data_IF_194064414205
#
_entry.id   IF_194064414205
#
_cell.length_a   1.000
_cell.length_b   1.000
_cell.length_c   1.000
_cell.angle_alpha   90.00
_cell.angle_beta   90.00
_cell.angle_gamma   90.00
#
_symmetry.space_group_name_H-M   'P 1'
#
loop_
_entity.id
_entity.type
_entity.pdbx_description
1 polymer ?
#
# COMPACT_ATOMS: atom_id res chain seq x y z
N UNK A 1 3.22 -130.12 -64.00
CA UNK A 1 2.29 -130.27 -62.88
C UNK A 1 2.32 -128.96 -61.73
N UNK A 2 2.90 -127.80 -62.18
CA UNK A 2 2.19 -126.22 -61.27
C UNK A 2 0.96 -125.97 -61.35
N UNK A 3 0.17 -126.21 -62.54
CA UNK A 3 -1.25 -125.59 -62.83
C UNK A 3 -2.27 -126.58 -61.95
N UNK A 4 -2.47 -127.38 -61.57
CA UNK A 4 -3.10 -128.71 -60.65
C UNK A 4 -3.15 -128.26 -59.55
N UNK A 5 -1.93 -127.80 -59.28
CA UNK A 5 -1.21 -127.33 -57.40
C UNK A 5 -1.80 -126.37 -57.40
N UNK A 6 -1.84 -125.38 -57.92
CA UNK A 6 -2.19 -124.13 -57.86
C UNK A 6 -3.74 -123.83 -57.98
N UNK A 7 -4.15 -124.86 -58.67
CA UNK A 7 -5.94 -124.88 -58.41
C UNK A 7 -6.33 -125.33 -57.25
N UNK A 8 -5.82 -126.35 -56.42
CA UNK A 8 -5.93 -126.79 -55.37
C UNK A 8 -5.90 -126.23 -54.28
N UNK A 9 -4.43 -125.52 -54.13
CA UNK A 9 -4.65 -124.63 -52.76
C UNK A 9 -5.24 -123.42 -53.17
N UNK A 10 -6.11 -122.86 -53.97
CA UNK A 10 -6.97 -121.69 -54.61
C UNK A 10 -8.76 -122.55 -53.65
N UNK A 11 -8.67 -123.90 -54.58
CA UNK A 11 -10.08 -124.44 -53.59
C UNK A 11 -10.06 -124.63 -51.94
N UNK A 12 -8.98 -125.37 -51.84
CA UNK A 12 -8.51 -125.28 -50.35
C UNK A 12 -8.89 -123.88 -49.19
N UNK A 13 -7.81 -122.82 -49.99
CA UNK A 13 -8.23 -121.37 -49.53
C UNK A 13 -9.42 -120.71 -49.27
N UNK A 14 -10.34 -121.30 -50.66
CA UNK A 14 -11.92 -121.02 -50.69
C UNK A 14 -12.96 -121.59 -49.69
N UNK A 15 -12.49 -123.10 -49.77
CA UNK A 15 -13.80 -123.94 -49.28
C UNK A 15 -13.02 -124.83 -47.18
N UNK A 16 -12.31 -124.75 -47.17
CA UNK A 16 -11.89 -125.38 -46.00
C UNK A 16 -11.20 -123.96 -45.49
N UNK A 17 -11.61 -123.89 -44.23
CA UNK A 17 -11.38 -123.08 -42.86
C UNK A 17 -10.34 -123.39 -41.76
N UNK A 18 -10.18 -124.98 -41.80
CA UNK A 18 -9.17 -124.85 -41.09
C UNK A 18 -7.00 -124.86 -42.19
N UNK A 19 -7.64 -125.07 -43.17
CA UNK A 19 -6.87 -124.83 -44.16
C UNK A 19 -6.09 -123.21 -44.27
N UNK A 20 -7.16 -122.81 -44.59
CA UNK A 20 -7.07 -121.42 -44.75
C UNK A 20 -6.47 -120.47 -43.21
N UNK A 21 -6.70 -120.77 -41.84
CA UNK A 21 -6.64 -120.70 -40.34
C UNK A 21 -4.82 -120.54 -40.43
N UNK A 22 -4.74 -121.99 -40.77
CA UNK A 22 -3.11 -122.36 -40.74
C UNK A 22 -2.39 -121.41 -41.67
N UNK A 23 -2.57 -121.38 -42.69
CA UNK A 23 -1.73 -120.31 -43.82
C UNK A 23 -1.88 -118.82 -43.34
N UNK A 24 -2.93 -118.43 -42.65
CA UNK A 24 -3.33 -117.04 -42.14
C UNK A 24 -2.29 -117.16 -40.74
N UNK A 25 -1.93 -118.14 -39.95
CA UNK A 25 -0.89 -118.26 -39.40
C UNK A 25 0.22 -118.38 -39.53
N UNK A 26 1.05 -118.91 -40.66
CA UNK A 26 2.20 -119.22 -40.96
C UNK A 26 2.52 -118.15 -42.00
N UNK A 27 1.79 -116.87 -42.78
CA UNK A 27 1.94 -115.93 -43.54
C UNK A 27 1.72 -114.69 -41.97
N UNK A 28 1.59 -115.13 -41.12
CA UNK A 28 1.44 -114.00 -39.88
C UNK A 28 0.60 -112.70 -39.79
N UNK A 29 -1.05 -113.48 -40.88
CA UNK A 29 -1.59 -112.65 -40.66
C UNK A 29 -2.40 -112.01 -39.40
N UNK A 30 -2.10 -112.88 -38.37
CA UNK A 30 -2.99 -112.35 -36.91
C UNK A 30 -2.28 -111.03 -36.45
N UNK A 31 -0.63 -111.70 -36.33
CA UNK A 31 0.04 -110.64 -35.49
C UNK A 31 -0.05 -108.81 -36.40
N UNK A 32 0.17 -108.90 -37.40
CA UNK A 32 -0.22 -108.27 -38.55
C UNK A 32 -1.54 -107.33 -38.34
N UNK A 33 -2.95 -108.10 -38.03
CA UNK A 33 -4.13 -107.60 -37.56
C UNK A 33 -4.01 -106.72 -36.61
N UNK A 34 -3.35 -107.51 -35.04
CA UNK A 34 -3.03 -106.70 -33.91
C UNK A 34 -2.41 -105.85 -34.21
N UNK A 35 -1.66 -105.65 -35.02
CA UNK A 35 -0.38 -104.51 -35.22
C UNK A 35 -1.15 -103.19 -36.15
N UNK A 36 -1.84 -103.60 -36.92
CA UNK A 36 -2.72 -102.65 -37.73
C UNK A 36 -3.54 -102.41 -36.57
N UNK A 37 -4.69 -102.99 -35.90
CA UNK A 37 -5.74 -102.29 -35.08
C UNK A 37 -4.89 -101.38 -33.66
N UNK A 38 -3.57 -101.53 -33.18
CA UNK A 38 -3.14 -100.77 -32.56
C UNK A 38 -2.60 -99.81 -33.24
N UNK A 39 -2.05 -99.23 -34.12
CA UNK A 39 -1.83 -98.42 -35.32
C UNK A 39 -3.28 -97.74 -35.36
N UNK A 40 -4.54 -98.27 -35.34
CA UNK A 40 -6.08 -97.75 -35.89
C UNK A 40 -5.93 -97.01 -34.63
N UNK A 41 -6.01 -97.56 -33.26
CA UNK A 41 -6.15 -97.08 -32.36
C UNK A 41 -5.07 -95.57 -32.15
N UNK A 42 -3.93 -95.98 -32.02
CA UNK A 42 -2.78 -95.01 -32.25
C UNK A 42 -3.07 -93.58 -32.78
N UNK A 43 -3.17 -93.71 -34.17
CA UNK A 43 -3.35 -92.48 -35.15
C UNK A 43 -5.23 -91.92 -34.62
N UNK A 44 -6.26 -92.89 -33.77
CA UNK A 44 -7.54 -92.28 -33.19
C UNK A 44 -6.80 -91.23 -32.08
N UNK A 45 -5.97 -91.30 -31.01
CA UNK A 45 -5.69 -90.74 -30.35
C UNK A 45 -4.72 -90.01 -30.53
N UNK A 46 -3.51 -89.80 -31.67
CA UNK A 46 -2.88 -88.77 -32.34
C UNK A 46 -4.13 -87.94 -32.82
N UNK A 47 -4.97 -87.96 -33.60
CA UNK A 47 -6.31 -87.19 -34.40
C UNK A 47 -7.20 -86.81 -33.14
N UNK A 48 -7.40 -87.26 -31.64
CA UNK A 48 -8.18 -86.22 -31.17
C UNK A 48 -6.72 -85.78 -29.98
N UNK A 49 -5.93 -85.52 -29.64
CA UNK A 49 -4.41 -85.06 -29.57
C UNK A 49 -4.13 -83.65 -30.55
N UNK A 50 -4.33 -83.69 -32.04
CA UNK A 50 -4.49 -82.52 -33.15
C UNK A 50 -5.59 -81.54 -32.99
N UNK A 51 -6.86 -82.38 -32.64
CA UNK A 51 -8.24 -81.10 -32.42
C UNK A 51 -8.10 -80.48 -31.35
N UNK A 52 -7.42 -81.30 -30.27
CA UNK A 52 -7.33 -80.57 -28.95
C UNK A 52 -6.19 -79.30 -28.95
N UNK A 53 -5.25 -79.32 -29.61
CA UNK A 53 -4.31 -78.91 -30.28
C UNK A 53 -4.52 -77.25 -30.93
N UNK A 54 -5.25 -77.73 -31.83
CA UNK A 54 -6.07 -76.64 -32.58
C UNK A 54 -7.10 -75.70 -32.29
N UNK A 55 -7.50 -76.70 -31.06
CA UNK A 55 -8.85 -75.86 -30.06
C UNK A 55 -7.81 -74.77 -29.48
N UNK A 56 -6.57 -75.32 -28.85
CA UNK A 56 -5.99 -74.26 -27.85
C UNK A 56 -5.39 -73.24 -28.46
N UNK A 57 -4.51 -73.68 -30.08
CA UNK A 57 -4.05 -72.46 -31.00
C UNK A 57 -4.90 -71.51 -31.27
N UNK A 58 -6.53 -71.74 -31.42
CA UNK A 58 -7.65 -71.26 -31.67
C UNK A 58 -7.56 -69.98 -30.16
N UNK A 59 -7.76 -70.57 -29.37
CA UNK A 59 -7.69 -69.61 -28.09
C UNK A 59 -6.55 -68.86 -27.78
N UNK A 60 -5.66 -69.29 -28.63
CA UNK A 60 -4.06 -68.54 -28.17
C UNK A 60 -4.37 -67.32 -29.25
N UNK A 61 -4.61 -67.48 -30.29
CA UNK A 61 -4.94 -66.39 -31.03
C UNK A 61 -5.52 -65.02 -30.60
N UNK A 62 -7.14 -65.85 -30.24
CA UNK A 62 -7.59 -65.24 -29.59
C UNK A 62 -7.16 -64.14 -28.21
N UNK A 63 -6.98 -64.65 -27.38
CA UNK A 63 -5.87 -64.02 -26.72
C UNK A 63 -4.89 -63.19 -27.35
N UNK A 64 -4.17 -63.55 -28.09
CA UNK A 64 -3.18 -62.57 -28.81
C UNK A 64 -4.10 -61.53 -29.28
N UNK A 65 -4.95 -61.64 -30.11
CA UNK A 65 -5.81 -60.57 -30.60
C UNK A 65 -6.12 -59.54 -29.54
N UNK A 66 -6.66 -59.98 -28.15
CA UNK A 66 -7.31 -59.28 -27.33
C UNK A 66 -5.85 -58.45 -26.84
N UNK A 67 -4.75 -59.00 -26.52
CA UNK A 67 -3.70 -58.22 -25.77
C UNK A 67 -3.18 -56.74 -26.94
N UNK A 68 -2.94 -57.45 -28.41
CA UNK A 68 -2.83 -56.42 -29.34
C UNK A 68 -4.10 -55.24 -29.08
N UNK A 69 -4.98 -54.97 -28.70
CA UNK A 69 -6.06 -54.29 -28.68
C UNK A 69 -5.64 -53.47 -27.52
N UNK A 70 -5.24 -54.27 -26.32
CA UNK A 70 -5.05 -53.51 -25.11
C UNK A 70 -3.77 -52.81 -25.29
N UNK A 71 -2.56 -53.30 -25.71
CA UNK A 71 -1.31 -52.68 -25.81
C UNK A 71 -1.55 -51.79 -27.19
N UNK A 72 -2.79 -51.12 -27.93
CA UNK A 72 -3.08 -50.12 -28.17
C UNK A 72 -3.70 -49.01 -27.72
N UNK A 73 -4.32 -49.81 -27.38
CA UNK A 73 -5.52 -48.78 -25.98
C UNK A 73 -4.39 -47.86 -25.01
N UNK A 74 -3.32 -48.51 -24.47
CA UNK A 74 -2.27 -47.93 -23.54
C UNK A 74 -1.36 -47.35 -24.19
N UNK A 75 -0.80 -47.86 -25.54
CA UNK A 75 -0.10 -46.54 -26.24
C UNK A 75 -0.83 -44.79 -26.40
N UNK A 76 -1.99 -45.13 -26.75
CA UNK A 76 -3.03 -44.22 -26.98
C UNK A 76 -2.87 -43.15 -25.85
N UNK A 77 -3.08 -43.87 -24.51
CA UNK A 77 -3.34 -43.06 -23.24
C UNK A 77 -1.93 -42.29 -22.91
N UNK A 78 -0.79 -43.45 -23.09
CA UNK A 78 0.24 -42.83 -23.28
C UNK A 78 0.55 -41.48 -23.43
N UNK A 79 0.03 -41.43 -24.98
CA UNK A 79 0.50 -39.89 -25.80
C UNK A 79 -0.93 -39.37 -25.63
N UNK A 80 -1.50 -39.09 -24.60
CA UNK A 80 -2.66 -38.76 -24.10
C UNK A 80 -2.19 -37.88 -22.84
N UNK A 81 -1.29 -38.48 -21.91
CA UNK A 81 -0.66 -38.48 -21.12
C UNK A 81 0.78 -37.79 -20.95
N UNK A 82 1.46 -37.74 -22.11
CA UNK A 82 2.62 -37.14 -22.47
C UNK A 82 2.65 -34.87 -22.75
N UNK A 83 1.35 -35.42 -24.05
CA UNK A 83 0.76 -34.41 -24.26
C UNK A 83 0.09 -33.22 -22.93
N UNK A 84 -0.63 -34.20 -22.15
CA UNK A 84 -0.78 -33.74 -20.78
C UNK A 84 0.22 -32.46 -19.59
N UNK A 85 1.25 -33.95 -20.08
CA UNK A 85 2.39 -33.71 -18.74
C UNK A 85 3.23 -32.43 -19.65
N UNK A 86 3.25 -32.38 -21.05
CA UNK A 86 4.17 -31.17 -21.97
C UNK A 86 3.03 -29.66 -21.40
N UNK A 87 1.77 -29.60 -21.43
CA UNK A 87 0.83 -28.85 -21.62
C UNK A 87 0.92 -28.18 -19.75
N UNK A 88 0.96 -29.10 -19.21
CA UNK A 88 1.07 -28.52 -17.26
C UNK A 88 2.63 -28.12 -17.41
N UNK A 89 3.77 -28.67 -18.16
CA UNK A 89 5.03 -27.75 -17.94
C UNK A 89 4.93 -26.21 -18.28
N UNK A 90 4.15 -26.12 -19.74
CA UNK A 90 3.65 -24.75 -20.09
C UNK A 90 3.16 -23.53 -19.19
N UNK A 91 2.49 -24.67 -18.21
CA UNK A 91 1.52 -23.79 -16.87
C UNK A 91 2.40 -23.18 -16.09
N UNK A 92 3.37 -24.63 -15.30
CA UNK A 92 3.84 -23.97 -14.23
C UNK A 92 5.50 -22.97 -15.05
N UNK A 93 5.82 -23.04 -15.63
CA UNK A 93 6.61 -21.99 -16.54
C UNK A 93 6.10 -20.82 -16.57
N UNK A 94 4.72 -20.16 -16.83
CA UNK A 94 4.19 -19.67 -16.82
C UNK A 94 3.57 -18.72 -15.50
N UNK A 95 3.61 -19.72 -14.44
CA UNK A 95 3.23 -19.38 -13.07
C UNK A 95 4.15 -19.01 -12.31
N UNK A 96 5.65 -19.82 -12.97
CA UNK A 96 6.87 -18.56 -12.28
C UNK A 96 7.37 -17.66 -12.76
N UNK A 97 7.31 -17.30 -13.88
CA UNK A 97 7.28 -15.82 -14.87
C UNK A 97 6.42 -15.02 -13.71
N UNK A 98 4.84 -15.33 -14.08
CA UNK A 98 4.01 -14.15 -12.65
C UNK A 98 4.12 -14.21 -11.42
N UNK A 99 4.97 -14.99 -10.72
CA UNK A 99 5.67 -14.94 -9.74
C UNK A 99 6.60 -13.82 -9.00
N UNK A 100 8.06 -14.21 -10.42
CA UNK A 100 8.42 -13.35 -10.28
C UNK A 100 8.39 -11.79 -10.72
N UNK A 101 7.22 -11.45 -11.27
CA UNK A 101 6.70 -10.54 -12.10
C UNK A 101 6.35 -9.54 -10.57
N UNK A 102 5.59 -10.72 -9.59
CA UNK A 102 4.48 -10.10 -8.48
C UNK A 102 5.65 -10.17 -7.48
N UNK A 103 6.64 -10.46 -6.90
CA UNK A 103 7.80 -10.39 -6.59
C UNK A 103 8.75 -8.99 -6.59
N UNK A 104 8.63 -8.90 -7.88
CA UNK A 104 9.09 -7.89 -8.11
C UNK A 104 8.25 -6.29 -8.20
N UNK A 105 7.22 -6.57 -8.21
CA UNK A 105 6.16 -5.79 -7.58
C UNK A 105 6.19 -5.29 -6.22
N UNK A 106 5.83 -6.76 -5.28
CA UNK A 106 6.13 -5.90 -3.58
C UNK A 106 7.81 -5.36 -3.64
N UNK A 107 8.85 -5.71 -4.16
CA UNK A 107 10.03 -4.56 -3.74
C UNK A 107 9.71 -3.13 -4.02
N UNK A 108 8.95 -2.77 -5.11
CA UNK A 108 8.90 -1.81 -5.48
C UNK A 108 8.11 -1.11 -4.65
N UNK A 109 6.77 -1.44 -4.70
CA UNK A 109 5.47 -1.22 -3.23
C UNK A 109 6.28 -1.09 -1.78
N UNK A 110 7.29 -2.23 -0.98
CA UNK A 110 7.88 -1.70 0.03
C UNK A 110 9.18 -0.44 -0.04
N UNK A 111 9.79 -0.24 -1.41
CA UNK A 111 10.68 1.24 -1.67
C UNK A 111 9.50 2.12 -1.01
N UNK A 112 8.43 2.46 -1.60
CA UNK A 112 7.47 3.45 -2.35
C UNK A 112 7.08 3.58 -0.51
N UNK A 113 6.66 2.25 0.01
CA UNK A 113 6.06 2.55 1.55
C UNK A 113 7.02 3.48 2.47
N UNK A 114 8.65 2.82 2.30
CA UNK A 114 9.35 3.47 3.23
C UNK A 114 9.37 4.60 3.17
N UNK A 115 9.53 5.26 1.68
CA UNK A 115 9.75 6.71 1.14
C UNK A 115 8.57 7.32 1.63
N UNK A 116 7.39 6.82 2.01
CA UNK A 116 5.98 7.08 2.55
C UNK A 116 6.30 7.82 3.98
N UNK A 117 6.61 6.48 4.78
CA UNK A 117 7.01 6.49 6.03
C UNK A 117 7.89 7.92 6.35
N UNK A 118 9.22 8.22 5.69
CA UNK A 118 9.86 9.23 5.73
C UNK A 118 9.77 10.43 5.28
N UNK A 119 8.33 10.42 4.32
CA UNK A 119 7.80 11.53 4.06
C UNK A 119 6.93 11.85 4.93
N UNK A 120 6.41 10.97 6.11
CA UNK A 120 5.49 11.27 6.96
C UNK A 120 5.86 12.19 8.48
N UNK A 121 7.40 11.56 8.38
CA UNK A 121 8.06 11.92 9.50
C UNK A 121 8.49 13.34 9.35
N UNK A 122 8.49 13.77 8.09
CA UNK A 122 9.31 14.98 8.03
C UNK A 122 8.38 16.10 8.13
N UNK A 123 6.80 15.45 7.65
CA UNK A 123 5.46 16.07 8.16
C UNK A 123 5.50 16.27 9.24
N UNK A 124 5.50 15.16 10.25
CA UNK A 124 5.04 15.18 11.38
C UNK A 124 6.07 16.36 12.20
N UNK A 125 7.46 16.45 12.10
CA UNK A 125 8.65 17.39 12.34
C UNK A 125 8.81 18.96 12.27
N UNK A 126 7.71 19.31 10.85
CA UNK A 126 7.44 20.56 10.02
C UNK A 126 5.86 21.02 11.19
N UNK A 127 5.22 20.15 12.06
CA UNK A 127 3.87 20.79 12.25
C UNK A 127 4.16 20.93 13.77
N UNK A 128 5.11 20.00 14.43
CA UNK A 128 5.51 20.44 15.71
C UNK A 128 6.14 21.57 16.29
N UNK A 129 7.19 22.32 14.80
CA UNK A 129 7.78 23.12 14.71
C UNK A 129 7.12 24.61 14.53
N UNK A 130 5.49 24.25 13.44
CA UNK A 130 4.69 25.60 13.56
C UNK A 130 3.92 25.12 14.62
N UNK A 131 3.33 23.97 15.31
CA UNK A 131 2.97 24.39 17.16
C UNK A 131 3.72 25.63 17.78
N UNK A 132 4.93 24.84 18.05
CA UNK A 132 5.74 25.66 19.02
C UNK A 132 5.97 27.29 18.43
N UNK A 133 6.14 27.21 17.40
CA UNK A 133 5.83 28.83 16.57
C UNK A 133 4.60 29.73 16.68
N UNK A 134 3.59 28.88 16.68
CA UNK A 134 2.14 29.63 17.03
C UNK A 134 2.06 29.79 18.92
N UNK A 135 2.53 29.21 19.62
CA UNK A 135 2.39 29.43 21.27
C UNK A 135 3.66 30.27 21.43
N UNK A 136 4.68 30.50 20.50
CA UNK A 136 5.62 31.95 20.59
C UNK A 136 4.69 33.22 20.88
N UNK A 137 4.00 32.96 19.34
CA UNK A 137 3.27 34.22 18.54
C UNK A 137 2.15 34.33 19.66
N UNK A 138 1.14 33.31 19.97
CA UNK A 138 0.34 33.90 21.08
C UNK A 138 1.00 34.77 22.80
N UNK A 139 1.81 33.67 22.96
CA UNK A 139 2.44 34.73 24.33
C UNK A 139 3.52 36.10 23.59
N UNK A 140 3.70 36.01 22.24
CA UNK A 140 3.98 37.63 22.24
C UNK A 140 2.89 38.45 21.37
N UNK A 141 2.17 38.07 21.19
CA UNK A 141 0.31 39.09 21.07
C UNK A 141 -0.32 39.19 22.65
N UNK A 142 -0.08 38.30 23.47
CA UNK A 142 -0.57 38.46 24.93
C UNK A 142 0.44 39.33 25.47
N UNK A 143 1.27 39.54 25.59
CA UNK A 143 2.98 40.76 26.10
C UNK A 143 2.55 41.93 25.38
N UNK A 144 1.73 41.97 23.94
CA UNK A 144 2.00 43.17 23.12
C UNK A 144 0.67 43.40 24.22
N UNK A 145 -0.47 42.74 24.45
CA UNK A 145 -1.79 43.24 24.36
C UNK A 145 -1.85 44.33 26.12
N UNK A 146 -0.66 43.08 26.37
CA UNK A 146 -0.49 44.21 28.36
C UNK A 146 0.33 45.46 28.02
N UNK A 147 1.50 45.32 27.00
CA UNK A 147 1.69 46.88 27.21
C UNK A 147 0.83 47.79 26.31
N UNK A 148 0.28 47.80 25.41
CA UNK A 148 -0.95 48.73 25.10
C UNK A 148 -1.91 49.20 26.13
N UNK A 149 -2.30 48.30 26.93
CA UNK A 149 -2.77 48.17 28.31
C UNK A 149 -2.15 49.26 29.24
N UNK A 150 -1.25 49.03 29.30
CA UNK A 150 -0.28 49.98 30.40
C UNK A 150 -0.24 51.33 29.47
N UNK A 151 0.13 51.27 28.01
CA UNK A 151 0.25 52.90 27.62
C UNK A 151 -0.74 53.73 27.35
N UNK A 152 -2.07 52.80 26.80
CA UNK A 152 -3.45 53.45 27.44
C UNK A 152 -3.61 54.24 28.84
N UNK A 153 -3.61 53.52 29.92
CA UNK A 153 -3.13 53.91 31.24
C UNK A 153 -2.56 55.55 31.40
N UNK A 154 -1.23 55.46 30.66
CA UNK A 154 0.14 56.00 31.20
C UNK A 154 -0.64 57.42 30.13
N UNK A 155 -1.14 57.46 28.83
CA UNK A 155 -1.93 58.35 28.36
C UNK A 155 -2.96 58.89 29.00
N UNK A 156 -4.24 58.04 29.41
CA UNK A 156 -4.76 58.67 30.47
C UNK A 156 -4.81 59.44 31.46
N UNK A 157 -3.33 58.93 32.28
CA UNK A 157 -2.91 60.27 33.25
C UNK A 157 -2.21 61.03 32.66
N UNK A 158 -1.26 61.08 31.80
CA UNK A 158 -0.84 62.41 31.17
C UNK A 158 -2.26 63.45 30.65
N UNK A 159 -2.86 62.85 30.33
CA UNK A 159 -4.41 63.14 29.87
C UNK A 159 -5.49 64.14 31.11
N UNK A 160 -4.66 63.60 32.31
CA UNK A 160 -5.38 64.28 33.62
C UNK A 160 -4.14 65.66 33.99
N UNK A 161 -3.17 65.02 33.95
CA UNK A 161 -1.90 66.24 34.17
C UNK A 161 -2.50 67.39 33.16
N UNK A 162 -2.27 67.20 31.97
CA UNK A 162 -2.59 68.42 31.43
C UNK A 162 -3.61 68.83 31.09
N UNK A 163 -4.51 68.62 31.89
CA UNK A 163 -5.80 69.35 32.01
C UNK A 163 -5.61 70.21 33.53
N UNK A 164 -4.98 69.43 34.48
CA UNK A 164 -4.63 70.69 35.64
C UNK A 164 -3.75 71.57 35.14
N UNK A 165 -2.88 71.18 34.44
CA UNK A 165 -1.74 72.58 33.66
C UNK A 165 -2.52 73.36 33.28
N UNK A 166 -3.58 73.17 32.50
CA UNK A 166 -4.48 74.44 31.75
C UNK A 166 -5.45 75.56 32.67
N UNK A 167 -5.98 74.23 33.63
CA UNK A 167 -6.45 75.14 34.76
C UNK A 167 -5.49 75.84 35.74
N UNK A 168 -4.42 75.45 35.85
CA UNK A 168 -3.39 76.75 36.63
C UNK A 168 -2.78 77.37 36.19
N UNK A 169 -2.60 77.04 34.42
CA UNK A 169 -2.45 78.33 33.45
C UNK A 169 -3.41 79.30 33.60
N UNK A 170 -4.65 78.89 33.23
CA UNK A 170 -6.08 80.12 33.76
C UNK A 170 -5.99 80.92 34.59
N UNK A 171 -5.51 80.36 35.84
CA UNK A 171 -5.66 80.80 36.79
C UNK A 171 -4.31 81.99 37.22
N UNK A 172 -2.89 81.39 36.80
CA UNK A 172 -1.85 82.51 36.23
C UNK A 172 -2.38 84.04 35.74
N UNK A 173 -2.86 83.64 34.53
CA UNK A 173 -3.74 84.48 33.74
C UNK A 173 -4.56 85.63 34.09
N UNK A 174 -5.47 84.72 34.91
CA UNK A 174 -6.40 85.72 36.08
C UNK A 174 -5.80 86.45 36.82
N UNK A 175 -4.56 86.22 37.66
CA UNK A 175 -3.93 86.73 38.71
C UNK A 175 -2.58 87.83 37.44
N UNK A 176 -2.51 87.89 36.30
CA UNK A 176 -1.48 89.00 35.68
C UNK A 176 -2.47 89.90 35.47
N UNK A 177 -3.84 89.42 35.55
CA UNK A 177 -4.78 90.57 35.10
C UNK A 177 -4.81 91.61 36.14
N UNK A 178 -5.47 90.99 37.23
CA UNK A 178 -5.64 91.50 38.49
C UNK A 178 -4.30 92.74 39.03
N UNK A 179 -3.27 91.78 38.66
CA UNK A 179 -1.84 92.90 39.09
C UNK A 179 -2.01 93.80 38.29
N UNK A 180 -1.96 93.64 36.56
CA UNK A 180 -1.76 94.71 35.33
C UNK A 180 -2.91 95.53 36.22
N UNK A 181 -4.10 95.20 36.01
CA UNK A 181 -5.03 96.31 37.21
C UNK A 181 -4.50 97.22 38.18
N UNK A 182 -4.43 96.33 39.17
CA UNK A 182 -3.72 96.98 40.55
C UNK A 182 -2.47 97.86 40.14
N UNK A 183 -1.66 97.68 39.18
CA UNK A 183 -0.30 98.45 38.62
C UNK A 183 -0.90 99.70 37.99
N UNK A 184 -1.72 99.76 37.14
CA UNK A 184 -2.71 100.81 36.76
C UNK A 184 -3.16 101.40 37.52
N UNK A 185 -3.31 101.43 38.34
CA UNK A 185 -4.12 101.68 39.58
C UNK A 185 -3.46 103.09 40.51
N UNK A 186 -2.08 102.32 40.81
CA UNK A 186 -1.24 102.69 41.62
C UNK A 186 -0.95 103.91 40.86
N UNK A 187 -0.09 103.51 39.24
CA UNK A 187 0.41 104.76 38.47
C UNK A 187 -0.52 105.68 38.71
N UNK A 188 -1.76 105.39 38.81
CA UNK A 188 -2.90 107.03 38.55
C UNK A 188 -2.78 107.64 39.59
N UNK A 189 -2.33 106.90 40.63
CA UNK A 189 -2.20 107.33 42.19
C UNK A 189 -0.56 108.21 42.14
N UNK A 190 0.51 107.55 41.39
CA UNK A 190 1.58 108.45 41.88
C UNK A 190 1.06 109.52 41.22
N UNK A 191 0.74 109.56 39.77
CA UNK A 191 0.72 110.54 39.01
C UNK A 191 -0.40 112.02 40.36
N UNK A 192 -1.44 111.50 40.81
CA UNK A 192 -1.98 112.40 41.53
C UNK A 192 -1.27 113.26 42.42
N UNK A 193 -0.25 111.66 43.53
CA UNK A 193 0.52 112.57 44.01
C UNK A 193 1.37 113.63 43.66
N UNK A 194 2.25 113.14 42.22
CA UNK A 194 3.15 114.08 41.81
C UNK A 194 2.25 115.78 41.55
N UNK A 195 0.99 115.62 40.65
CA UNK A 195 0.06 116.86 40.51
C UNK A 195 0.05 117.55 42.20
N UNK A 196 0.11 116.60 43.23
CA UNK A 196 -0.34 117.56 44.65
C UNK A 196 1.42 117.65 44.85
N UNK A 197 2.37 117.16 44.72
CA UNK A 197 3.36 117.71 45.14
C UNK A 197 3.99 118.81 44.33
N UNK A 198 3.65 119.27 43.29
CA UNK A 198 3.82 120.06 42.49
C UNK A 198 3.06 121.68 42.66
N UNK A 199 1.81 121.24 43.12
CA UNK A 199 0.93 122.32 43.96
C UNK A 199 1.42 123.04 45.39
N UNK A 200 1.56 121.82 46.02
CA UNK A 200 2.79 122.26 47.25
C UNK A 200 3.95 122.76 46.92
N UNK A 201 4.74 122.74 45.96
CA UNK A 201 5.58 123.57 45.23
C UNK A 201 5.46 124.72 45.10
N UNK A 202 4.53 125.28 44.54
CA UNK A 202 4.03 126.26 44.00
C UNK A 202 3.55 127.05 45.25
N UNK A 203 2.72 126.44 45.77
CA UNK A 203 2.39 127.18 46.91
C UNK A 203 3.24 128.05 48.22
N UNK A 204 4.65 126.92 48.23
CA UNK A 204 5.77 127.45 48.67
C UNK A 204 6.52 128.59 48.30
N UNK A 205 6.65 128.59 46.79
CA UNK A 205 7.31 129.49 46.09
C UNK A 205 6.76 130.93 46.13
N UNK A 206 5.17 130.51 46.68
CA UNK A 206 4.23 132.00 46.42
C UNK A 206 4.53 132.67 48.14
N UNK A 207 4.32 131.10 48.73
CA UNK A 207 4.72 132.12 50.10
C UNK A 207 5.76 132.30 50.23
N UNK A 208 7.09 132.10 49.78
CA UNK A 208 8.15 132.91 49.60
C UNK A 208 8.71 133.84 49.74
N UNK A 209 7.46 134.17 48.09
CA UNK A 209 7.75 135.29 47.59
C UNK A 209 6.71 136.26 48.04
N UNK A 210 5.77 136.20 49.08
CA UNK A 210 5.07 136.74 50.14
C UNK A 210 5.76 137.20 51.25
N UNK A 211 7.17 136.19 51.65
CA UNK A 211 8.23 136.76 52.54
C UNK A 211 8.72 138.01 52.39
N UNK A 212 9.44 137.38 51.13
CA UNK A 212 9.93 138.45 50.73
C UNK A 212 9.70 140.10 50.67
N UNK A 213 7.80 139.85 50.40
CA UNK A 213 7.15 141.23 49.99
C UNK A 213 6.97 141.70 50.85
N UNK A 214 6.71 141.39 52.18
CA UNK A 214 6.92 141.47 53.76
C UNK A 214 8.17 142.16 53.96
N UNK A 215 9.27 141.38 53.78
CA UNK A 215 10.78 141.90 53.86
C UNK A 215 11.01 143.05 53.30
N UNK A 216 11.05 143.12 52.19
CA UNK A 216 11.01 144.32 51.24
C UNK A 216 10.13 145.70 51.85
N UNK A 217 9.53 145.16 52.72
CA UNK A 217 8.48 146.51 53.27
C UNK A 217 9.19 147.15 54.38
N UNK A 218 9.39 146.20 55.15
CA UNK A 218 10.15 146.82 56.64
C UNK A 218 11.65 146.86 56.78
N UNK A 219 12.37 146.31 55.88
CA UNK A 219 13.47 147.29 55.10
C UNK A 219 13.44 148.59 54.66
#
# INVERSE_FOLDING_TARGET
MGANLRGELLRLLREDEEFRLAVMGLLGYADLKSSVDRLVEAVNELTKLARAHEDRLSRVEAAIEELTRAVKAHDERLARLESAVEELTKAVKAHEERLARLENAIDELTKIVKAHEERLTKVEDRLTRVEDRVTRLENAVEELAKAVKEQSRAIEELAKIVKSHEERLAGVEERLARLENAVMELTKAVRSHEDRLARVEDAIKAFDRRLMALGARWG
#
